data_IF_642576726441
#
_entry.id   IF_642576726441
#
_cell.length_a   1.000
_cell.length_b   1.000
_cell.length_c   1.000
_cell.angle_alpha   90.00
_cell.angle_beta   90.00
_cell.angle_gamma   90.00
#
_symmetry.space_group_name_H-M   'P 1'
#
loop_
_entity.id
_entity.type
_entity.pdbx_description
1 polymer ?
#
# COMPACT_ATOMS: atom_id res chain seq x y z
N UNK A 1 -30.33 -37.74 -23.32
CA UNK A 1 -30.61 -36.57 -22.96
C UNK A 1 -30.50 -37.30 -21.68
N UNK A 2 -29.50 -36.30 -21.06
CA UNK A 2 -29.13 -36.10 -19.34
C UNK A 2 -30.03 -35.73 -18.93
N UNK A 3 -29.71 -36.72 -17.42
CA UNK A 3 -30.49 -36.44 -16.07
C UNK A 3 -30.21 -35.09 -15.17
N UNK A 4 -30.33 -34.08 -15.92
CA UNK A 4 -30.11 -32.67 -15.08
C UNK A 4 -30.53 -32.61 -13.75
N UNK A 5 -30.30 -33.89 -12.45
CA UNK A 5 -31.26 -33.46 -11.01
C UNK A 5 -31.33 -31.96 -10.37
N UNK A 6 -31.70 -31.02 -10.37
CA UNK A 6 -31.48 -29.84 -9.78
C UNK A 6 -31.66 -29.82 -8.63
N UNK A 7 -30.09 -29.80 -8.14
CA UNK A 7 -29.70 -29.18 -6.72
C UNK A 7 -29.50 -27.74 -6.16
N UNK A 8 -30.92 -27.52 -6.27
CA UNK A 8 -30.93 -26.30 -5.15
C UNK A 8 -31.41 -26.29 -4.05
N UNK A 9 -30.07 -27.04 -3.38
CA UNK A 9 -29.93 -27.27 -1.95
C UNK A 9 -30.67 -26.29 -1.05
N UNK A 10 -31.34 -26.17 -0.01
CA UNK A 10 -32.13 -26.06 1.25
C UNK A 10 -30.62 -25.88 1.99
N UNK A 11 -29.76 -24.50 1.97
CA UNK A 11 -28.53 -24.21 3.16
C UNK A 11 -28.91 -23.84 4.14
N UNK A 12 -29.23 -24.54 5.41
CA UNK A 12 -29.25 -23.62 6.56
C UNK A 12 -28.29 -22.67 6.51
N UNK A 13 -27.68 -21.48 6.39
CA UNK A 13 -27.22 -20.56 6.63
C UNK A 13 -27.27 -20.23 8.52
N UNK A 14 -26.80 -20.68 9.34
CA UNK A 14 -26.41 -21.08 10.62
C UNK A 14 -26.34 -19.26 11.30
N UNK A 15 -26.74 -18.83 11.78
CA UNK A 15 -25.91 -18.35 13.41
C UNK A 15 -25.35 -17.00 13.21
N UNK A 16 -26.03 -16.05 12.47
CA UNK A 16 -25.16 -14.72 13.42
C UNK A 16 -26.56 -13.95 13.64
N UNK A 17 -26.26 -14.13 15.65
CA UNK A 17 -26.77 -13.01 16.49
C UNK A 17 -26.68 -11.79 15.84
N UNK A 18 -28.39 -11.23 16.45
CA UNK A 18 -28.41 -9.96 16.42
C UNK A 18 -26.90 -8.76 16.31
N UNK A 19 -26.42 -8.42 15.21
CA UNK A 19 -25.95 -6.98 15.09
C UNK A 19 -27.15 -6.73 14.04
N UNK A 20 -27.86 -5.85 13.94
CA UNK A 20 -28.22 -4.62 13.78
C UNK A 20 -27.44 -3.14 12.97
N UNK A 21 -26.44 -3.87 11.80
CA UNK A 21 -25.60 -2.79 11.51
C UNK A 21 -26.05 -2.92 10.48
N UNK A 22 -26.75 -1.69 9.40
CA UNK A 22 -27.02 -1.64 8.55
C UNK A 22 -25.87 -0.83 7.72
N UNK A 23 -24.55 -1.45 7.33
CA UNK A 23 -23.41 -0.90 6.94
C UNK A 23 -23.02 -0.72 5.24
N UNK A 24 -25.15 -0.06 5.09
CA UNK A 24 -25.23 0.61 3.37
C UNK A 24 -24.56 1.53 3.26
N UNK A 25 -22.98 2.06 3.54
CA UNK A 25 -22.98 3.18 3.53
C UNK A 25 -21.52 3.23 2.32
N UNK A 26 -22.42 4.01 1.20
CA UNK A 26 -21.44 4.30 -0.15
C UNK A 26 -20.94 5.49 0.73
N UNK A 27 -19.67 5.35 0.64
CA UNK A 27 -18.73 6.89 0.27
C UNK A 27 -17.64 6.13 0.32
N UNK A 28 -16.67 6.44 -1.29
CA UNK A 28 -16.87 8.45 -1.38
C UNK A 28 -15.90 8.62 -1.06
N UNK A 29 -14.43 8.64 -2.10
CA UNK A 29 -13.42 9.76 -1.97
C UNK A 29 -12.14 9.19 -1.25
N UNK A 30 -11.05 9.39 -2.03
CA UNK A 30 -9.86 10.19 -1.43
C UNK A 30 -8.30 9.40 -1.90
N UNK A 31 -7.55 9.85 -2.84
CA UNK A 31 -6.39 9.14 -3.31
C UNK A 31 -5.98 9.78 -4.56
N UNK A 32 -6.28 11.13 -4.72
CA UNK A 32 -5.51 11.70 -6.05
C UNK A 32 -3.81 11.13 -5.71
N UNK A 33 -3.10 10.33 -5.88
CA UNK A 33 -1.59 9.51 -5.63
C UNK A 33 -1.42 11.13 -6.37
N UNK A 34 -1.05 11.97 -5.36
CA UNK A 34 -0.20 13.22 -5.96
C UNK A 34 1.34 12.68 -6.43
N UNK A 35 1.62 12.82 -8.16
CA UNK A 35 3.01 11.92 -8.37
C UNK A 35 4.11 12.78 -7.93
N UNK A 36 5.01 11.73 -6.61
CA UNK A 36 6.11 11.88 -6.15
C UNK A 36 7.30 12.00 -6.97
N UNK A 37 7.34 13.27 -7.60
CA UNK A 37 8.67 13.31 -8.30
C UNK A 37 10.16 12.59 -7.25
N UNK A 38 10.39 11.82 -8.47
CA UNK A 38 11.78 11.16 -7.44
C UNK A 38 12.76 11.54 -8.18
N UNK A 39 13.82 11.78 -7.78
CA UNK A 39 14.54 12.16 -8.22
C UNK A 39 15.65 11.57 -8.27
N UNK A 40 16.69 11.71 -9.32
CA UNK A 40 18.07 10.66 -9.40
C UNK A 40 18.85 11.50 -8.07
N UNK A 41 19.49 10.30 -7.98
CA UNK A 41 20.76 11.05 -7.02
C UNK A 41 21.51 9.78 -6.50
N UNK A 42 23.07 10.35 -6.42
CA UNK A 42 24.45 9.74 -5.88
C UNK A 42 24.36 9.51 -4.68
N UNK A 43 24.44 8.56 -3.72
CA UNK A 43 24.76 8.43 -2.66
C UNK A 43 25.90 8.97 -2.09
N UNK A 44 26.34 9.91 -1.10
CA UNK A 44 27.38 10.46 -0.53
C UNK A 44 28.38 9.72 0.02
N UNK A 45 27.76 8.60 0.87
CA UNK A 45 29.13 7.44 1.14
C UNK A 45 29.23 6.64 0.17
N UNK A 46 28.34 6.07 -0.33
CA UNK A 46 28.66 4.60 -1.69
C UNK A 46 28.83 5.29 -2.78
N UNK A 47 28.45 5.96 -3.04
CA UNK A 47 28.54 6.90 -4.90
C UNK A 47 26.97 5.84 -5.29
N UNK A 48 26.46 4.99 -4.66
CA UNK A 48 25.03 4.43 -5.75
C UNK A 48 24.14 5.37 -6.21
N UNK A 49 24.03 5.17 -7.38
CA UNK A 49 22.43 5.89 -7.96
C UNK A 49 21.40 5.42 -7.31
N UNK A 50 20.70 6.26 -6.47
CA UNK A 50 19.31 5.93 -5.87
C UNK A 50 18.36 7.30 -6.42
N UNK A 51 16.85 7.07 -6.17
CA UNK A 51 15.72 7.27 -6.75
C UNK A 51 15.25 8.01 -5.19
N UNK A 52 15.16 8.93 -4.70
CA UNK A 52 14.94 9.86 -3.61
C UNK A 52 13.50 10.54 -3.62
N UNK A 53 12.44 10.65 -2.69
CA UNK A 53 11.46 11.58 -3.09
C UNK A 53 11.51 12.94 -2.98
N UNK A 54 12.65 13.18 -1.94
CA UNK A 54 13.25 14.55 -1.55
C UNK A 54 14.07 15.10 -3.19
N UNK A 55 14.37 16.99 -2.92
CA UNK A 55 14.97 17.70 -3.84
C UNK A 55 16.72 17.04 -2.88
N UNK A 56 17.79 16.67 -3.70
CA UNK A 56 19.32 16.69 -2.81
C UNK A 56 19.26 18.20 -3.18
N UNK A 57 19.65 18.99 -2.08
CA UNK A 57 20.51 20.35 -2.12
C UNK A 57 21.90 20.16 -1.77
N UNK A 58 22.93 21.24 -2.66
CA UNK A 58 23.93 21.52 -2.64
C UNK A 58 24.14 21.61 -1.01
N UNK A 59 24.84 21.06 0.01
CA UNK A 59 25.20 21.17 1.71
C UNK A 59 24.48 20.44 2.29
N UNK A 60 23.34 19.76 2.00
CA UNK A 60 23.50 18.41 2.80
C UNK A 60 23.11 16.92 1.89
N UNK A 61 24.32 16.33 2.57
CA UNK A 61 24.42 15.39 2.09
C UNK A 61 23.61 14.23 2.00
N UNK A 62 23.17 13.44 0.52
CA UNK A 62 22.12 12.63 -0.15
C UNK A 62 22.10 10.98 0.54
N UNK A 63 21.82 10.53 1.43
CA UNK A 63 22.01 8.76 1.45
C UNK A 63 21.28 7.97 1.11
N UNK A 64 21.66 6.68 0.46
CA UNK A 64 20.77 5.87 0.43
C UNK A 64 20.14 5.17 1.50
N UNK A 65 18.57 4.38 1.19
CA UNK A 65 18.33 3.84 2.65
C UNK A 65 19.41 2.69 3.32
N UNK A 66 20.20 2.40 3.05
CA UNK A 66 21.34 1.40 3.51
C UNK A 66 21.76 1.96 4.65
N UNK A 67 22.57 3.17 3.67
CA UNK A 67 23.69 4.22 4.58
C UNK A 67 22.71 4.71 5.65
N UNK A 68 21.34 5.74 5.11
CA UNK A 68 20.84 6.09 6.26
C UNK A 68 20.43 5.64 7.68
N UNK A 69 20.19 3.95 7.47
CA UNK A 69 19.93 3.23 8.29
C UNK A 69 21.47 2.69 9.23
N UNK A 70 22.70 2.86 8.67
CA UNK A 70 23.60 2.31 9.43
C UNK A 70 23.83 3.89 10.05
N UNK A 71 23.89 5.32 9.61
CA UNK A 71 24.38 6.35 10.52
C UNK A 71 23.41 6.81 11.65
N UNK A 72 22.06 6.30 11.77
CA UNK A 72 20.91 6.54 12.47
C UNK A 72 21.11 5.12 13.33
N UNK A 73 21.67 5.64 14.69
CA UNK A 73 21.64 4.79 15.63
C UNK A 73 20.22 5.01 16.31
N UNK A 74 19.66 3.38 16.93
CA UNK A 74 18.42 4.16 16.85
C UNK A 74 18.13 4.42 18.50
#
# INVERSE_FOLDING_TARGET
MKRERKKDGFSPRGFTSNYSGDFSGGGGGGGGYADRKMYDVKCSECGQATQVPFEPKEGRPVYCKECYRKKKPF
#
